data_IF_034936175418
#
_entry.id   IF_034936175418
#
_cell.length_a   1.000
_cell.length_b   1.000
_cell.length_c   1.000
_cell.angle_alpha   90.00
_cell.angle_beta   90.00
_cell.angle_gamma   90.00
#
_symmetry.space_group_name_H-M   'P 1'
#
loop_
_entity.id
_entity.type
_entity.pdbx_description
1 polymer ?
#
# COMPACT_ATOMS: atom_id res chain seq x y z
N UNK A 1 18.85 -1.86 11.16
CA UNK A 1 17.99 -0.70 11.69
C UNK A 1 17.65 0.23 10.85
N UNK A 2 18.64 0.55 10.01
CA UNK A 2 18.04 1.98 9.39
C UNK A 2 16.61 1.64 8.19
N UNK A 3 16.09 0.22 7.53
CA UNK A 3 15.45 -0.58 6.83
C UNK A 3 14.37 -0.48 7.36
N UNK A 4 13.92 -0.96 8.93
CA UNK A 4 12.90 -0.99 9.44
C UNK A 4 12.39 0.27 10.17
N UNK A 5 13.38 1.38 10.21
CA UNK A 5 13.02 2.73 10.72
C UNK A 5 12.20 2.92 9.44
N UNK A 6 12.84 3.26 7.87
CA UNK A 6 12.31 3.65 6.56
C UNK A 6 10.79 2.59 6.86
N UNK A 7 10.66 1.37 6.43
CA UNK A 7 9.54 0.95 6.38
C UNK A 7 8.30 1.34 7.56
N UNK A 8 8.59 1.75 8.74
CA UNK A 8 7.83 2.27 10.04
C UNK A 8 7.39 3.47 9.50
N UNK A 9 8.20 4.54 9.03
CA UNK A 9 7.97 5.81 8.35
C UNK A 9 6.91 5.51 7.04
N UNK A 10 6.99 4.80 6.41
CA UNK A 10 5.92 4.55 5.34
C UNK A 10 4.88 4.51 5.69
N UNK A 11 4.62 3.32 6.52
CA UNK A 11 3.69 2.31 6.89
C UNK A 11 2.87 3.66 7.66
N UNK A 12 3.40 4.46 8.43
CA UNK A 12 2.70 5.74 9.28
C UNK A 12 1.81 6.61 8.62
N UNK A 13 2.85 7.03 7.15
CA UNK A 13 2.47 8.47 5.74
C UNK A 13 1.38 7.48 5.18
N UNK A 14 1.52 6.41 4.62
CA UNK A 14 0.27 5.55 4.39
C UNK A 14 -1.15 5.18 4.91
N UNK A 15 -1.17 4.94 6.55
CA UNK A 15 -1.96 5.24 7.49
C UNK A 15 -2.49 6.58 7.43
N UNK A 16 -1.83 7.74 7.59
CA UNK A 16 -2.16 9.21 7.46
C UNK A 16 -2.49 9.37 6.36
N UNK A 17 -2.12 9.07 4.90
CA UNK A 17 -2.62 9.41 3.74
C UNK A 17 -4.08 8.34 3.23
N UNK A 18 -4.06 7.29 4.08
CA UNK A 18 -5.60 6.64 4.10
C UNK A 18 -6.88 7.23 5.11
N UNK A 19 -6.00 7.62 6.30
CA UNK A 19 -7.19 7.85 7.44
C UNK A 19 -7.82 8.95 6.83
N UNK A 20 -6.71 9.79 6.36
CA UNK A 20 -7.40 11.71 6.01
C UNK A 20 -7.80 11.92 4.97
N UNK A 21 -7.39 11.19 3.61
CA UNK A 21 -7.98 10.98 2.52
C UNK A 21 -8.91 10.40 2.15
N UNK A 22 -9.56 9.36 2.72
CA UNK A 22 -10.02 8.19 2.12
C UNK A 22 -11.44 8.64 3.38
N UNK A 23 -11.89 9.71 4.41
CA UNK A 23 -12.23 9.74 5.31
C UNK A 23 -14.09 9.79 4.79
N UNK A 24 -14.25 9.83 3.95
CA UNK A 24 -15.51 9.82 2.95
C UNK A 24 -15.90 8.86 2.03
N UNK A 25 -17.13 8.06 2.50
CA UNK A 25 -17.38 7.13 1.15
C UNK A 25 -17.99 7.97 0.14
N UNK A 26 -18.65 9.17 0.19
CA UNK A 26 -18.70 9.73 -1.36
C UNK A 26 -18.10 9.65 -2.40
N UNK A 27 -17.04 9.82 -2.17
CA UNK A 27 -16.21 10.16 -3.50
C UNK A 27 -14.49 8.86 -3.25
N UNK A 28 -14.82 8.01 -2.16
CA UNK A 28 -13.43 7.46 -2.20
C UNK A 28 -12.97 6.17 -3.27
N UNK A 29 -13.78 6.13 -4.14
CA UNK A 29 -13.27 5.43 -5.52
C UNK A 29 -12.49 6.26 -6.26
N UNK A 30 -12.81 7.44 -6.30
CA UNK A 30 -12.17 8.27 -7.33
C UNK A 30 -11.16 8.84 -6.23
N UNK A 31 -10.93 8.94 -5.02
CA UNK A 31 -9.71 9.49 -4.79
C UNK A 31 -8.80 8.03 -4.39
N UNK A 32 -9.21 6.97 -4.59
CA UNK A 32 -7.92 5.73 -4.53
C UNK A 32 -7.89 5.13 -6.35
N UNK A 33 -8.39 6.03 -7.22
CA UNK A 33 -7.85 5.68 -8.29
C UNK A 33 -6.88 7.15 -8.89
N UNK A 34 -6.88 8.47 -8.09
CA UNK A 34 -6.11 9.19 -8.16
C UNK A 34 -4.83 8.77 -7.45
N UNK A 35 -4.90 8.07 -6.57
CA UNK A 35 -3.74 7.78 -5.60
C UNK A 35 -3.26 6.35 -6.20
N UNK A 36 -3.97 5.44 -7.11
CA UNK A 36 -3.46 4.71 -7.17
C UNK A 36 -2.78 4.64 -8.94
N UNK A 37 -3.18 5.56 -9.58
CA UNK A 37 -2.09 6.37 -10.82
C UNK A 37 -1.24 6.75 -10.39
N UNK A 38 -1.11 7.71 -9.10
CA UNK A 38 0.15 8.59 -8.64
C UNK A 38 1.01 6.70 -8.44
N UNK A 39 0.46 5.75 -7.74
CA UNK A 39 1.89 4.60 -7.47
C UNK A 39 1.83 3.73 -8.75
N UNK A 40 0.90 3.65 -9.88
CA UNK A 40 1.15 3.67 -11.17
C UNK A 40 2.66 4.85 -11.60
N UNK A 41 2.27 6.03 -11.49
CA UNK A 41 3.52 6.82 -11.50
C UNK A 41 5.05 6.41 -11.02
N UNK A 42 4.90 6.43 -9.90
CA UNK A 42 5.95 5.99 -8.88
C UNK A 42 7.25 4.56 -9.71
N UNK A 43 5.66 3.47 -9.71
CA UNK A 43 6.20 1.81 -10.46
C UNK A 43 7.18 2.37 -11.74
N UNK A 44 6.30 3.52 -12.48
CA UNK A 44 6.56 3.66 -13.72
C UNK A 44 8.51 4.42 -13.49
N UNK A 45 8.53 5.54 -13.09
CA UNK A 45 9.65 6.12 -12.68
C UNK A 45 10.84 5.26 -12.08
N UNK A 46 10.55 4.31 -10.92
CA UNK A 46 10.87 3.11 -10.76
C UNK A 46 11.91 2.48 -11.53
N UNK A 47 11.20 1.91 -12.46
CA UNK A 47 11.48 1.01 -13.90
C UNK A 47 12.44 1.72 -14.80
N UNK A 48 12.16 3.04 -14.77
CA UNK A 48 13.35 3.76 -15.63
C UNK A 48 14.20 3.93 -14.74
N UNK A 49 14.68 4.20 -13.79
CA UNK A 49 16.23 4.23 -12.93
C UNK A 49 16.21 2.80 -12.91
N UNK A 50 15.91 1.66 -12.72
CA UNK A 50 16.52 0.28 -12.74
C UNK A 50 16.77 -0.03 -13.71
N UNK A 51 15.92 -0.44 -14.38
CA UNK A 51 15.75 -1.63 -15.60
C UNK A 51 14.53 -1.74 -16.28
N UNK A 52 14.16 -1.33 -17.43
CA UNK A 52 12.56 -1.09 -18.41
C UNK A 52 12.46 -2.90 -18.25
N UNK A 53 13.21 -3.47 -18.41
CA UNK A 53 12.34 -4.94 -18.49
C UNK A 53 11.76 -5.47 -17.01
N UNK A 54 12.25 -5.15 -16.24
CA UNK A 54 11.88 -5.10 -14.94
C UNK A 54 10.43 -4.24 -15.20
N UNK A 55 9.92 -3.69 -15.60
CA UNK A 55 8.66 -2.78 -15.69
C UNK A 55 7.38 -3.56 -15.56
N UNK A 56 6.84 -4.40 -15.47
CA UNK A 56 6.02 -5.58 -15.36
C UNK A 56 6.36 -6.18 -14.17
N UNK A 57 7.16 -6.38 -13.76
CA UNK A 57 7.40 -7.00 -12.06
C UNK A 57 6.96 -5.41 -11.26
N UNK A 58 8.03 -4.44 -11.28
CA UNK A 58 7.65 -3.25 -10.77
C UNK A 58 5.92 -3.04 -10.95
N UNK A 59 5.61 -2.90 -12.07
CA UNK A 59 4.12 -2.32 -11.62
C UNK A 59 3.04 -3.52 -10.76
N UNK A 60 3.70 -4.45 -11.21
CA UNK A 60 2.61 -5.62 -10.43
C UNK A 60 3.01 -5.46 -8.79
N UNK A 61 4.22 -5.10 -8.52
CA UNK A 61 4.73 -5.17 -7.40
C UNK A 61 4.12 -3.68 -6.77
N UNK A 62 3.97 -2.65 -7.38
CA UNK A 62 3.31 -1.69 -6.21
C UNK A 62 2.39 -1.34 -7.01
N UNK A 63 1.18 -1.59 -7.85
CA UNK A 63 0.26 -2.14 -7.32
C UNK A 63 -0.80 -2.42 -6.65
N UNK A 64 -0.52 -3.56 -6.54
CA UNK A 64 -1.03 -4.93 -5.59
C UNK A 64 -0.63 -5.01 -4.53
N UNK A 65 0.61 -4.13 -3.90
CA UNK A 65 0.99 -3.64 -2.51
C UNK A 65 0.02 -2.59 -2.74
N UNK A 66 -0.23 -1.62 -3.13
CA UNK A 66 -0.96 -0.12 -2.71
C UNK A 66 -2.51 -0.91 -2.55
N UNK A 67 -3.33 -1.53 -3.89
CA UNK A 67 -4.10 -2.12 -3.10
C UNK A 67 -4.70 -3.24 -2.35
N UNK A 68 -3.73 -3.93 -1.29
CA UNK A 68 -3.65 -5.07 -0.44
C UNK A 68 -3.73 -3.62 0.60
N UNK A 69 -3.51 -2.80 0.99
CA UNK A 69 -3.24 -2.06 2.09
C UNK A 69 -3.86 -1.35 1.76
N UNK A 70 -4.77 -0.74 0.30
CA UNK A 70 -6.21 0.10 0.82
C UNK A 70 -7.81 -0.63 1.26
N UNK A 71 -7.24 -2.08 0.62
CA UNK A 71 -8.45 -3.84 1.24
C UNK A 71 -8.19 -3.17 2.75
N UNK A 72 -6.69 -2.98 3.52
CA UNK A 72 -7.04 -3.23 4.99
C UNK A 72 -7.26 -1.89 5.57
N UNK A 73 -7.35 -0.85 4.62
CA UNK A 73 -8.34 0.29 5.40
C UNK A 73 -9.58 0.27 5.18
N UNK A 74 -9.99 -0.16 3.70
CA UNK A 74 -11.44 -0.41 4.09
C UNK A 74 -12.30 -1.45 5.34
N UNK A 75 -11.45 -2.38 5.18
CA UNK A 75 -11.84 -3.63 6.07
C UNK A 75 -11.53 -3.00 7.63
N UNK A 76 -10.71 -1.93 7.93
CA UNK A 76 -10.75 -1.37 9.25
C UNK A 76 -11.73 0.05 9.34
N UNK A 77 -12.12 0.51 8.25
CA UNK A 77 -13.06 1.65 8.50
C UNK A 77 -14.58 1.00 8.67
N UNK A 78 -14.65 -0.01 7.30
CA UNK A 78 -16.42 -0.26 6.97
C UNK A 78 -16.58 -1.94 8.24
N UNK A 79 -15.71 -2.49 8.53
CA UNK A 79 -15.70 -3.54 9.21
C UNK A 79 -15.55 -3.75 10.20
N UNK A 80 -14.91 -3.30 10.59
CA UNK A 80 -14.31 -2.71 12.26
C UNK A 80 -15.04 -1.25 12.75
N UNK A 81 -15.05 -0.54 11.67
CA UNK A 81 -15.37 0.70 12.27
C UNK A 81 -14.76 1.52 13.34
N UNK A 82 -13.47 1.28 13.13
CA UNK A 82 -12.14 1.99 14.18
C UNK A 82 -12.21 3.90 13.80
N UNK A 83 -13.17 4.08 14.99
CA UNK A 83 -13.06 5.70 14.44
C UNK A 83 -11.91 6.56 14.84
N UNK A 84 -11.38 6.13 16.12
CA UNK A 84 -10.20 6.96 16.92
C UNK A 84 -8.96 6.38 16.07
N UNK A 85 -8.51 7.81 15.89
CA UNK A 85 -7.33 7.92 14.74
C UNK A 85 -5.98 7.17 15.02
N UNK A 86 -5.69 6.75 16.73
CA UNK A 86 -4.69 6.25 17.27
C UNK A 86 -4.86 4.97 17.33
N UNK A 87 -6.06 4.64 17.21
CA UNK A 87 -6.45 2.79 17.13
C UNK A 87 -6.26 2.68 15.99
N UNK A 88 -6.65 3.64 15.08
CA UNK A 88 -6.30 3.19 13.28
C UNK A 88 -5.05 3.08 12.79
N UNK A 89 -4.52 3.96 13.36
CA UNK A 89 -2.84 3.98 12.73
C UNK A 89 -2.75 2.66 13.64
N UNK A 90 -2.51 2.46 14.68
CA UNK A 90 -1.81 1.13 15.15
C UNK A 90 -2.71 -0.11 14.57
N UNK A 91 -3.47 -0.20 14.31
CA UNK A 91 -4.24 -1.22 13.83
C UNK A 91 -3.74 -1.39 11.96
N UNK A 92 -3.93 -0.46 11.41
CA UNK A 92 -3.55 -0.05 9.89
C UNK A 92 -1.93 -0.42 9.88
N UNK A 93 -1.41 -0.22 11.25
CA UNK A 93 0.46 -0.68 10.85
C UNK A 93 0.57 -2.38 11.20
N UNK A 94 -0.23 -2.31 12.31
CA UNK A 94 -0.46 -3.90 12.35
C UNK A 94 -0.54 -4.89 11.63
N UNK A 95 -1.65 -4.54 10.40
CA UNK A 95 -1.91 -5.43 9.37
C UNK A 95 -1.30 -5.15 8.03
N UNK A 96 -0.73 -4.00 8.00
CA UNK A 96 0.33 -3.74 6.95
C UNK A 96 1.53 -4.12 7.11
N UNK A 97 1.49 -4.67 8.41
CA UNK A 97 3.14 -5.42 8.39
C UNK A 97 2.82 -7.21 7.81
N UNK A 98 2.08 -7.32 8.55
CA UNK A 98 1.73 -9.20 7.86
C UNK A 98 1.26 -8.73 6.32
N UNK A 99 0.65 -7.79 5.43
CA UNK A 99 0.15 -7.78 4.39
C UNK A 99 1.63 -7.72 3.71
N UNK A 100 2.95 -7.15 4.14
CA UNK A 100 4.02 -6.92 3.69
C UNK A 100 5.06 -7.94 3.55
N UNK A 101 5.05 -9.03 4.64
CA UNK A 101 5.26 -10.20 4.73
C UNK A 101 4.90 -11.08 3.86
N UNK A 102 3.68 -11.10 4.25
CA UNK A 102 2.69 -12.11 2.90
C UNK A 102 2.92 -11.70 1.36
N UNK A 103 3.09 -10.66 1.08
CA UNK A 103 3.12 -9.85 -0.33
C UNK A 103 4.38 -9.95 -1.00
N UNK A 104 5.34 -9.92 0.48
CA UNK A 104 6.90 -10.39 -0.29
C UNK A 104 6.76 -11.74 -0.83
N UNK A 105 6.49 -12.76 0.01
CA UNK A 105 6.60 -14.34 -0.19
C UNK A 105 6.08 -14.53 -1.22
N UNK A 106 4.56 -13.94 -1.86
CA UNK A 106 3.73 -14.03 -2.86
C UNK A 106 5.04 -13.75 -4.13
N UNK A 107 5.06 -12.30 -3.98
CA UNK A 107 6.00 -11.92 -5.38
C UNK A 107 6.68 -12.77 -5.48
N UNK A 108 8.20 -12.90 -4.27
CA UNK A 108 9.17 -13.96 -4.53
C UNK A 108 8.68 -15.15 -5.42
N UNK A 109 7.58 -15.88 -4.82
CA UNK A 109 7.36 -17.44 -5.66
C UNK A 109 6.87 -16.70 -7.48
N UNK A 110 6.13 -15.62 -7.41
CA UNK A 110 5.35 -15.15 -8.22
C UNK A 110 6.43 -14.86 -9.28
N UNK A 111 7.44 -13.89 -9.15
CA UNK A 111 8.91 -13.67 -9.54
C UNK A 111 9.81 -14.98 -10.54
N UNK A 112 9.60 -16.40 -9.51
CA UNK A 112 10.31 -17.27 -10.01
C UNK A 112 9.64 -18.03 -11.17
N UNK A 113 8.25 -17.86 -11.46
CA UNK A 113 7.52 -18.69 -12.82
C UNK A 113 7.72 -17.66 -13.57
N UNK A 114 8.72 -16.37 -13.69
CA UNK A 114 8.76 -15.61 -15.04
C UNK A 114 10.53 -15.80 -15.15
#
# INVERSE_FOLDING_TARGET
MLAGLIFFLMMFAFANLFYFVFSKASNILERFAACFVGALGIAFIVSLATDFDMLKINLIKFSGYYLLLYLVHLFIIEVIKLNKYSIYVISFSAMAFFVTIFYDTVIQSFIQYF
#
